data_IF_774529038840
#
_entry.id   IF_774529038840
#
_cell.length_a   1.000
_cell.length_b   1.000
_cell.length_c   1.000
_cell.angle_alpha   90.00
_cell.angle_beta   90.00
_cell.angle_gamma   90.00
#
_symmetry.space_group_name_H-M   'P 1'
#
loop_
_entity.id
_entity.type
_entity.pdbx_description
1 polymer ?
#
# COMPACT_ATOMS: atom_id res chain seq x y z
N UNK A 1 13.07 -0.33 21.71
CA UNK A 1 13.15 -2.15 21.78
C UNK A 1 12.72 -2.34 20.10
N UNK A 2 12.85 -3.36 19.15
CA UNK A 2 12.42 -3.51 18.29
C UNK A 2 11.10 -4.62 18.11
N UNK A 3 10.21 -4.71 17.47
CA UNK A 3 8.94 -5.29 17.67
C UNK A 3 9.50 -6.58 17.35
N UNK A 4 10.86 -6.87 16.51
CA UNK A 4 11.33 -8.59 16.34
C UNK A 4 11.32 -9.38 17.96
N UNK A 5 11.29 -8.83 18.75
CA UNK A 5 11.85 -9.46 20.35
C UNK A 5 10.45 -9.74 20.76
N UNK A 6 9.45 -9.16 20.24
CA UNK A 6 8.08 -9.61 20.88
C UNK A 6 7.27 -11.10 20.50
N UNK A 7 7.99 -11.51 19.34
CA UNK A 7 7.04 -12.34 18.43
C UNK A 7 8.11 -13.81 19.32
N UNK A 8 7.44 -14.50 19.65
CA UNK A 8 8.07 -16.44 19.91
C UNK A 8 7.73 -17.36 19.05
N UNK A 9 7.59 -18.67 18.98
CA UNK A 9 7.38 -19.80 17.81
C UNK A 9 5.99 -20.06 18.46
N UNK A 10 5.36 -19.50 19.57
CA UNK A 10 4.10 -20.08 20.54
C UNK A 10 3.14 -18.67 20.25
N UNK A 11 3.98 -17.70 19.92
CA UNK A 11 2.93 -15.88 20.14
C UNK A 11 3.07 -15.53 18.69
N UNK A 12 2.02 -15.56 17.97
CA UNK A 12 2.06 -15.26 16.35
C UNK A 12 1.21 -13.72 16.52
N UNK A 13 0.71 -13.03 17.42
CA UNK A 13 -0.02 -12.17 17.96
C UNK A 13 0.96 -11.29 18.63
N UNK A 14 1.09 -9.67 18.17
CA UNK A 14 2.20 -9.02 18.15
C UNK A 14 0.71 -7.63 18.79
N UNK A 15 0.51 -7.26 19.89
CA UNK A 15 -0.18 -6.27 20.81
C UNK A 15 -0.33 -4.70 20.47
N UNK A 16 -0.18 -3.91 19.79
CA UNK A 16 0.39 -2.86 20.59
C UNK A 16 -0.47 -1.61 21.21
N UNK A 17 -0.17 -0.94 22.11
CA UNK A 17 -0.58 0.44 22.77
C UNK A 17 -0.73 1.29 22.15
N UNK A 18 -1.90 1.77 22.21
CA UNK A 18 -2.23 3.33 21.28
C UNK A 18 -0.72 3.97 21.73
N UNK A 19 0.18 5.21 20.64
CA UNK A 19 1.30 5.59 20.89
C UNK A 19 1.70 5.86 19.63
N UNK A 20 3.07 6.64 19.57
CA UNK A 20 4.18 7.00 18.71
C UNK A 20 5.31 6.14 18.68
N UNK A 21 5.55 5.22 17.68
CA UNK A 21 6.10 4.08 17.59
C UNK A 21 7.75 4.71 17.00
N UNK A 22 8.28 5.65 17.28
CA UNK A 22 9.55 5.81 16.09
C UNK A 22 11.07 4.69 15.97
N UNK A 23 10.77 3.90 14.87
CA UNK A 23 11.52 2.50 14.64
C UNK A 23 12.43 2.17 13.40
N UNK A 24 14.11 2.26 13.71
CA UNK A 24 15.05 2.80 12.68
C UNK A 24 14.81 1.34 11.75
N UNK A 25 14.12 0.16 12.54
CA UNK A 25 13.71 -0.98 11.43
C UNK A 25 12.58 -1.65 12.06
N UNK A 26 12.13 -2.73 11.34
CA UNK A 26 11.26 -3.74 11.59
C UNK A 26 11.14 -4.89 11.10
N UNK A 27 11.70 -6.04 11.00
CA UNK A 27 11.84 -7.06 10.47
C UNK A 27 11.64 -8.18 11.26
N UNK A 28 10.79 -9.21 11.03
CA UNK A 28 10.37 -10.24 11.41
C UNK A 28 11.35 -11.74 10.48
N UNK A 29 12.31 -11.89 10.67
CA UNK A 29 13.49 -12.78 10.17
C UNK A 29 13.74 -13.81 10.58
N UNK A 30 12.67 -14.55 11.60
CA UNK A 30 13.09 -16.07 12.42
C UNK A 30 12.52 -16.96 12.01
N UNK A 31 13.56 -18.04 11.80
CA UNK A 31 13.23 -19.43 11.42
C UNK A 31 11.87 -19.96 12.01
N UNK A 32 11.65 -19.73 13.32
CA UNK A 32 10.64 -19.99 14.51
C UNK A 32 9.53 -19.58 14.11
N UNK A 33 9.35 -18.71 13.13
CA UNK A 33 8.22 -17.76 13.59
C UNK A 33 6.98 -18.62 13.42
N UNK A 34 5.33 -18.63 14.08
CA UNK A 34 4.42 -19.05 13.99
C UNK A 34 4.08 -18.57 12.54
N UNK A 35 3.28 -20.05 11.60
CA UNK A 35 2.63 -19.52 10.15
C UNK A 35 2.01 -18.73 9.64
N UNK A 36 1.59 -17.73 11.02
CA UNK A 36 0.84 -16.71 10.25
C UNK A 36 1.35 -15.46 11.34
N UNK A 37 1.38 -14.63 11.61
CA UNK A 37 1.81 -12.99 12.54
C UNK A 37 0.73 -12.26 11.88
N UNK A 38 -0.17 -11.62 13.34
CA UNK A 38 -0.92 -10.72 13.82
C UNK A 38 -0.35 -10.09 14.36
N UNK A 39 -0.31 -8.15 13.74
CA UNK A 39 -0.05 -6.94 14.15
C UNK A 39 -1.24 -6.12 14.68
N UNK A 40 -1.63 -6.03 15.62
CA UNK A 40 -2.71 -5.36 16.32
C UNK A 40 -2.40 -4.22 16.80
N UNK A 41 -2.58 -2.93 16.10
CA UNK A 41 -2.02 -1.92 16.38
C UNK A 41 -2.39 -0.94 17.59
N UNK A 42 -4.13 -1.17 17.66
CA UNK A 42 -5.10 -0.30 18.26
C UNK A 42 -4.32 1.47 18.28
N UNK A 43 -4.44 1.83 17.10
CA UNK A 43 -4.13 3.33 16.88
C UNK A 43 -2.75 4.06 16.71
N UNK A 44 -1.87 2.98 16.98
CA UNK A 44 -0.23 2.80 16.86
C UNK A 44 -0.18 3.71 15.92
N UNK A 45 0.68 5.17 15.90
CA UNK A 45 1.39 5.22 14.70
C UNK A 45 2.69 4.83 14.60
N UNK A 46 3.48 4.56 13.33
CA UNK A 46 5.01 3.95 13.02
C UNK A 46 5.23 5.30 12.27
N UNK A 47 6.55 5.75 12.22
CA UNK A 47 7.02 6.54 11.83
C UNK A 47 8.61 5.65 11.98
N UNK A 48 9.10 6.21 10.19
CA UNK A 48 10.32 5.69 9.65
C UNK A 48 11.08 6.75 9.26
N UNK A 49 12.31 7.23 9.65
CA UNK A 49 12.89 8.30 8.70
C UNK A 49 14.10 7.33 7.82
N UNK A 50 14.52 6.52 7.60
CA UNK A 50 15.36 5.88 6.44
C UNK A 50 14.90 6.14 5.31
N UNK A 51 15.12 4.89 4.45
CA UNK A 51 14.33 4.57 3.15
C UNK A 51 13.77 4.18 3.32
N UNK A 52 13.24 2.29 3.86
CA UNK A 52 12.45 1.82 3.36
C UNK A 52 12.30 0.88 5.29
N UNK A 53 10.60 1.15 5.69
CA UNK A 53 10.75 0.64 6.94
C UNK A 53 10.17 -1.21 6.09
N UNK A 54 11.02 -1.77 5.70
CA UNK A 54 10.67 -3.05 5.27
C UNK A 54 10.30 -4.13 5.80
N UNK A 55 9.07 -4.68 5.92
CA UNK A 55 8.38 -5.25 6.46
C UNK A 55 8.60 -6.84 5.30
N UNK A 56 9.48 -7.69 6.04
CA UNK A 56 9.90 -8.86 5.18
C UNK A 56 9.79 -9.85 6.40
N UNK A 57 8.78 -10.79 5.67
CA UNK A 57 8.20 -12.16 6.92
C UNK A 57 8.42 -13.38 5.89
N UNK A 58 8.97 -14.07 6.61
CA UNK A 58 8.60 -15.35 5.94
C UNK A 58 7.35 -16.32 5.55
N UNK A 59 6.70 -15.39 6.68
CA UNK A 59 5.17 -16.50 7.05
C UNK A 59 4.35 -14.85 6.66
N UNK A 60 2.74 -15.60 6.07
CA UNK A 60 1.99 -14.34 5.75
C UNK A 60 1.65 -13.47 7.15
N UNK A 61 1.31 -12.39 7.26
CA UNK A 61 1.04 -11.17 8.39
C UNK A 61 -0.18 -10.33 8.09
N UNK A 62 -0.61 -10.33 8.97
CA UNK A 62 -1.84 -9.46 9.52
C UNK A 62 -1.86 -8.18 10.11
N UNK A 63 -1.90 -7.10 9.10
CA UNK A 63 -1.32 -5.91 10.08
C UNK A 63 -3.00 -4.96 10.47
N UNK A 64 -3.40 -4.75 11.32
CA UNK A 64 -4.56 -3.83 11.52
C UNK A 64 -4.66 -2.88 12.55
N UNK A 65 -4.90 -1.75 12.08
CA UNK A 65 -5.21 -0.74 12.54
C UNK A 65 -4.36 0.10 13.38
N UNK A 66 -3.30 0.81 12.36
CA UNK A 66 -2.24 0.96 12.42
C UNK A 66 -2.07 1.96 11.46
N UNK A 67 -1.28 2.93 11.74
CA UNK A 67 -0.87 4.36 10.96
C UNK A 67 0.48 4.18 10.80
N UNK A 68 0.77 4.21 9.59
CA UNK A 68 2.25 4.80 8.90
C UNK A 68 2.37 6.23 8.65
N UNK A 69 3.12 6.97 9.48
CA UNK A 69 2.79 8.52 9.52
C UNK A 69 4.29 8.95 8.80
N UNK A 70 4.12 10.13 8.78
CA UNK A 70 4.89 11.19 7.90
C UNK A 70 6.35 10.97 7.70
N UNK A 71 6.59 11.32 6.55
CA UNK A 71 7.95 10.45 5.91
C UNK A 71 8.41 9.01 5.67
N UNK A 72 7.36 8.33 6.05
CA UNK A 72 7.67 6.25 6.49
C UNK A 72 7.35 5.97 4.68
N UNK A 73 8.62 5.42 4.45
CA UNK A 73 8.31 4.57 3.38
C UNK A 73 8.09 3.23 3.78
N UNK A 74 7.16 2.31 3.11
CA UNK A 74 6.81 0.56 4.15
C UNK A 74 7.29 0.39 2.47
N UNK A 75 8.22 -1.25 2.66
CA UNK A 75 8.15 -2.06 1.32
C UNK A 75 7.74 -3.21 2.18
N UNK A 76 7.17 -4.17 1.16
CA UNK A 76 6.42 -5.56 1.43
C UNK A 76 6.94 -6.30 0.75
N UNK A 77 7.76 -7.19 1.09
CA UNK A 77 8.63 -8.49 0.60
C UNK A 77 8.09 -9.73 0.71
N UNK A 78 8.26 -10.24 0.17
CA UNK A 78 8.51 -12.37 0.08
C UNK A 78 6.99 -12.86 0.85
N UNK A 79 5.97 -12.58 1.87
CA UNK A 79 5.12 -13.57 2.04
C UNK A 79 3.61 -12.17 1.48
N UNK A 80 2.43 -13.32 1.60
CA UNK A 80 1.75 -12.25 1.56
C UNK A 80 1.04 -11.65 2.56
N UNK A 81 0.75 -10.29 2.27
CA UNK A 81 0.39 -9.21 3.63
C UNK A 81 -1.15 -9.05 3.48
N UNK A 82 -1.78 -8.94 4.63
CA UNK A 82 -3.18 -8.20 4.48
C UNK A 82 -2.83 -7.19 5.33
N UNK A 83 -4.11 -5.88 4.99
CA UNK A 83 -3.84 -5.10 6.08
C UNK A 83 -5.57 -4.72 6.16
N UNK A 84 -6.04 -4.30 7.30
CA UNK A 84 -7.46 -4.02 7.58
C UNK A 84 -7.25 -3.11 8.80
N UNK A 85 -7.90 -2.30 8.31
CA UNK A 85 -7.82 -0.64 8.24
C UNK A 85 -6.24 0.25 8.83
N UNK A 86 -5.66 -0.22 7.75
CA UNK A 86 -4.49 0.04 8.00
C UNK A 86 -4.40 1.71 7.36
N UNK A 87 -3.87 2.85 7.81
CA UNK A 87 -3.79 4.58 7.70
C UNK A 87 -1.98 4.97 7.22
N UNK A 88 -2.39 5.23 5.87
CA UNK A 88 -0.59 6.14 5.92
C UNK A 88 -1.07 7.78 5.58
N UNK A 89 -0.50 8.03 6.40
CA UNK A 89 -0.41 9.85 6.69
C UNK A 89 0.75 10.39 6.26
N UNK A 90 0.48 11.08 5.22
CA UNK A 90 1.56 12.13 4.98
C UNK A 90 3.30 10.86 4.80
N UNK A 91 2.60 9.92 4.64
CA UNK A 91 4.12 8.84 4.27
C UNK A 91 4.43 8.70 3.52
N UNK A 92 5.71 8.47 2.90
CA UNK A 92 6.36 8.69 1.73
C UNK A 92 5.93 7.54 0.33
N UNK A 93 5.69 6.71 0.73
CA UNK A 93 5.71 5.26 -0.24
C UNK A 93 4.91 4.13 0.52
N UNK A 94 4.19 3.60 -0.37
CA UNK A 94 3.95 1.81 -0.01
C UNK A 94 4.19 1.14 -1.27
N UNK A 95 5.24 0.16 -0.95
CA UNK A 95 6.04 -0.77 -1.88
C UNK A 95 5.55 -2.09 -1.91
N UNK A 96 5.05 -2.64 -2.87
CA UNK A 96 4.80 -3.62 -3.40
C UNK A 96 5.72 -4.83 -3.36
N UNK A 97 6.42 -5.12 -3.08
CA UNK A 97 8.18 -5.27 -4.23
C UNK A 97 8.34 -6.77 -4.89
N UNK A 98 7.27 -7.43 -3.54
CA UNK A 98 7.17 -9.18 -3.89
C UNK A 98 6.40 -9.53 -3.05
N UNK A 99 5.67 -10.46 -3.68
CA UNK A 99 4.05 -10.84 -2.68
C UNK A 99 3.20 -10.40 -3.02
N UNK A 100 2.03 -10.71 -2.62
CA UNK A 100 0.65 -10.35 -2.56
C UNK A 100 0.41 -9.42 -1.07
N UNK A 101 -0.72 -8.18 -1.31
CA UNK A 101 -1.12 -7.03 -0.61
C UNK A 101 -2.23 -7.23 -0.90
N UNK A 102 -3.21 -7.43 0.10
CA UNK A 102 -4.58 -7.47 0.13
C UNK A 102 -5.19 -6.64 1.32
N UNK A 103 -5.45 -5.67 0.73
CA UNK A 103 -6.03 -4.31 1.99
C UNK A 103 -7.43 -4.36 2.15
N UNK A 104 -7.68 -4.41 2.92
CA UNK A 104 -9.43 -3.82 3.50
C UNK A 104 -9.66 -2.39 4.48
N UNK A 105 -10.20 -1.70 3.82
CA UNK A 105 -10.42 -0.55 4.48
C UNK A 105 -8.62 -0.03 4.51
N UNK A 106 -8.30 0.49 3.49
CA UNK A 106 -6.91 1.01 3.65
C UNK A 106 -6.68 2.63 3.41
N UNK A 107 -6.66 3.63 4.13
CA UNK A 107 -6.55 5.53 4.12
C UNK A 107 -4.93 5.47 3.23
N UNK A 108 -5.11 6.53 2.30
CA UNK A 108 -3.49 7.09 2.30
C UNK A 108 -3.77 8.37 2.19
N UNK A 109 -3.24 9.19 2.64
CA UNK A 109 -3.75 10.73 3.07
C UNK A 109 -2.20 11.32 2.51
N UNK A 110 -2.29 12.44 1.23
CA UNK A 110 -0.65 12.97 1.06
C UNK A 110 0.71 12.38 1.08
N UNK A 111 0.34 11.64 0.20
CA UNK A 111 1.81 10.52 -0.04
C UNK A 111 2.45 11.94 -0.73
N UNK A 112 4.06 11.57 -0.51
CA UNK A 112 5.24 12.78 -0.54
C UNK A 112 5.74 11.99 -1.72
N UNK A 113 6.01 10.74 -2.43
CA UNK A 113 6.73 10.16 -3.29
C UNK A 113 6.13 10.69 -4.59
N UNK A 114 6.38 11.38 -5.81
CA UNK A 114 6.01 11.82 -7.09
C UNK A 114 5.90 10.42 -7.47
N UNK A 115 6.55 9.22 -8.06
CA UNK A 115 6.50 8.57 -8.87
C UNK A 115 5.00 7.50 -8.15
N UNK A 116 4.88 7.84 -7.06
CA UNK A 116 2.95 7.56 -6.91
C UNK A 116 3.19 6.80 -5.30
N UNK A 117 1.84 6.49 -4.64
CA UNK A 117 1.84 6.50 -3.48
C UNK A 117 1.87 4.95 -3.37
N UNK A 118 1.24 4.54 -4.40
CA UNK A 118 1.13 2.80 -4.20
C UNK A 118 1.80 2.16 -5.63
N UNK A 119 3.34 1.65 -5.08
CA UNK A 119 4.04 1.00 -5.91
C UNK A 119 4.07 -0.18 -5.81
N UNK A 120 3.82 -0.81 -7.09
CA UNK A 120 3.62 -2.25 -7.82
C UNK A 120 4.57 -2.72 -8.39
N UNK A 121 5.69 -3.71 -8.07
CA UNK A 121 6.96 -4.30 -9.13
C UNK A 121 6.45 -5.49 -9.67
N UNK A 122 7.71 -5.92 -10.62
CA UNK A 122 6.86 -6.76 -11.73
C UNK A 122 6.27 -7.98 -11.24
N UNK A 123 6.57 -8.88 -9.44
CA UNK A 123 5.99 -10.09 -9.39
C UNK A 123 4.73 -9.47 -8.21
N UNK A 124 4.64 -8.36 -7.73
CA UNK A 124 3.82 -7.92 -6.61
C UNK A 124 2.54 -7.86 -7.15
N UNK A 125 1.25 -8.26 -6.42
CA UNK A 125 0.19 -8.11 -6.36
C UNK A 125 -0.53 -7.54 -5.81
N UNK A 126 -1.59 -6.50 -5.86
CA UNK A 126 -2.20 -5.44 -5.04
C UNK A 126 -3.94 -5.53 -5.32
N UNK A 127 -4.62 -6.25 -4.26
CA UNK A 127 -5.91 -6.53 -3.80
C UNK A 127 -6.22 -5.09 -3.11
N UNK A 128 -7.72 -4.43 -3.24
CA UNK A 128 -8.19 -3.47 -2.32
C UNK A 128 -9.39 -3.39 -2.39
N UNK A 129 -10.08 -4.15 -1.41
CA UNK A 129 -11.58 -4.05 -1.48
C UNK A 129 -12.33 -2.68 -0.10
N UNK A 130 -12.36 -1.85 -0.77
CA UNK A 130 -12.83 -0.41 0.20
C UNK A 130 -11.45 0.25 0.68
N UNK A 131 -11.06 1.25 -0.06
CA UNK A 131 -10.26 2.29 0.94
C UNK A 131 -10.11 3.71 -0.04
N UNK A 132 -9.37 4.50 0.28
CA UNK A 132 -9.29 6.11 -0.19
C UNK A 132 -7.65 6.75 -0.05
N UNK A 133 -7.26 6.66 -1.61
CA UNK A 133 -6.40 7.72 -1.84
C UNK A 133 -6.73 8.67 -1.88
N UNK A 134 -6.37 10.11 -1.36
CA UNK A 134 -6.36 11.29 -1.24
C UNK A 134 -5.18 11.80 -1.17
N UNK A 135 -5.04 12.92 -2.69
CA UNK A 135 -3.49 13.72 -2.56
C UNK A 135 -2.17 13.05 -3.67
N UNK A 136 -1.24 13.66 -3.46
CA UNK A 136 -0.30 13.62 -4.19
C UNK A 136 0.00 13.63 -5.33
N UNK A 137 1.14 13.16 -6.23
CA UNK A 137 0.90 12.79 -7.78
C UNK A 137 0.37 11.61 -8.42
N UNK A 138 0.68 10.44 -8.27
CA UNK A 138 0.31 9.39 -8.44
C UNK A 138 -0.83 8.45 -7.72
N UNK A 139 -1.80 8.07 -7.65
CA UNK A 139 -2.09 6.90 -6.69
C UNK A 139 -1.68 5.67 -7.33
N UNK A 140 -1.75 4.61 -8.08
CA UNK A 140 -1.55 3.69 -8.20
C UNK A 140 -0.35 3.38 -8.81
N UNK A 141 0.67 3.17 -9.44
CA UNK A 141 1.58 2.51 -10.42
C UNK A 141 2.06 1.21 -10.10
N UNK A 142 2.61 0.83 -11.61
CA UNK A 142 2.50 -0.70 -12.13
C UNK A 142 4.40 0.40 -12.42
N UNK A 143 5.55 0.14 -11.61
CA UNK A 143 6.67 -0.28 -12.20
C UNK A 143 7.67 -1.02 -13.11
N UNK A 144 7.45 -2.49 -12.76
CA UNK A 144 7.44 -3.10 -13.78
C UNK A 144 6.47 -3.95 -14.51
N UNK A 145 6.91 -4.39 -15.81
CA UNK A 145 6.38 -5.41 -16.35
C UNK A 145 5.76 -6.60 -15.42
N UNK A 146 4.46 -7.08 -15.71
CA UNK A 146 3.67 -8.05 -14.57
C UNK A 146 3.17 -7.70 -13.33
N UNK A 147 3.30 -6.66 -12.81
CA UNK A 147 2.49 -5.50 -11.76
C UNK A 147 0.43 -6.21 -11.94
N UNK A 148 0.23 -7.23 -10.68
CA UNK A 148 -1.58 -7.37 -11.03
C UNK A 148 -2.38 -6.75 -9.93
N UNK A 149 -3.60 -6.26 -10.39
CA UNK A 149 -4.24 -5.25 -9.55
C UNK A 149 -5.93 -6.03 -9.47
N UNK A 150 -5.83 -5.91 -8.58
CA UNK A 150 -8.16 -6.20 -8.52
C UNK A 150 -8.17 -5.12 -7.38
N UNK A 151 -8.86 -4.00 -8.11
CA UNK A 151 -9.30 -2.71 -7.23
C UNK A 151 -10.56 -2.34 -7.25
N UNK A 152 -10.85 -2.46 -6.15
CA UNK A 152 -12.89 -2.38 -5.57
C UNK A 152 -12.74 -1.97 -4.62
N UNK A 153 -14.22 -1.03 -4.71
CA UNK A 153 -14.69 -0.47 -4.07
C UNK A 153 -13.57 1.45 -3.47
N UNK A 154 -12.66 1.17 -4.07
CA UNK A 154 -11.91 2.20 -4.28
C UNK A 154 -12.11 4.08 -4.35
N UNK A 155 -12.00 4.72 -3.51
CA UNK A 155 -11.90 5.91 -3.88
C UNK A 155 -10.44 6.50 -4.33
N UNK A 156 -10.48 7.05 -5.23
CA UNK A 156 -8.82 7.72 -5.58
C UNK A 156 -8.86 9.23 -5.98
N UNK A 157 -8.66 10.37 -4.97
CA UNK A 157 -9.07 12.05 -5.42
C UNK A 157 -7.83 12.64 -5.44
N UNK A 158 -7.76 14.09 -5.98
CA UNK A 158 -6.95 14.82 -5.46
C UNK A 158 -5.76 14.67 -6.14
N UNK A 159 -5.10 13.99 -6.24
CA UNK A 159 -3.91 13.30 -7.25
C UNK A 159 -3.47 14.72 -8.30
N UNK A 160 -2.35 15.07 -8.05
CA UNK A 160 -1.99 15.95 -8.81
C UNK A 160 -1.72 15.71 -10.54
N UNK A 161 -0.97 14.60 -10.97
CA UNK A 161 -1.06 14.01 -11.72
C UNK A 161 -1.93 12.59 -11.67
N UNK A 162 -1.44 11.54 -12.38
CA UNK A 162 -2.48 10.35 -12.55
C UNK A 162 -2.95 10.01 -11.73
N UNK A 163 -4.35 9.51 -11.68
CA UNK A 163 -5.11 8.39 -10.27
C UNK A 163 -3.91 7.03 -10.36
N UNK A 164 -4.11 6.21 -11.78
CA UNK A 164 -3.45 5.34 -11.97
C UNK A 164 -2.86 5.38 -13.24
N UNK A 165 -1.77 4.51 -12.71
CA UNK A 165 -0.06 4.55 -13.74
C UNK A 165 -0.12 2.74 -14.47
N UNK A 166 -0.73 2.29 -14.58
CA UNK A 166 -0.85 0.58 -14.94
C UNK A 166 -0.26 0.51 -16.42
N UNK A 167 0.72 0.93 -16.75
CA UNK A 167 0.96 0.89 -18.11
C UNK A 167 1.97 -0.54 -18.43
N UNK A 168 2.74 -0.79 -16.79
CA UNK A 168 3.62 -1.82 -16.70
C UNK A 168 2.70 -3.39 -16.60
N UNK A 169 1.40 -3.09 -16.14
CA UNK A 169 0.51 -4.22 -15.37
C UNK A 169 -0.75 -4.28 -15.53
N UNK A 170 -1.66 -5.35 -14.97
CA UNK A 170 -2.57 -5.99 -15.85
C UNK A 170 -3.89 -5.99 -14.53
N UNK A 171 -5.34 -5.69 -14.81
CA UNK A 171 -6.00 -5.90 -13.70
C UNK A 171 -7.48 -5.79 -14.04
N UNK A 172 -7.99 -5.70 -12.57
CA UNK A 172 -9.46 -5.31 -12.47
C UNK A 172 -9.64 -4.10 -11.55
N UNK A 173 -10.83 -2.92 -12.30
CA UNK A 173 -10.99 -1.87 -11.61
C UNK A 173 -12.87 -2.34 -11.27
N UNK A 174 -13.39 -2.03 -10.17
CA UNK A 174 -14.72 -2.34 -9.98
C UNK A 174 -15.34 -1.78 -8.85
N UNK A 175 -16.28 -0.85 -9.31
CA UNK A 175 -17.06 -0.65 -8.41
C UNK A 175 -16.41 1.08 -7.48
N UNK A 176 -15.55 1.52 -8.09
CA UNK A 176 -14.42 2.85 -7.73
C UNK A 176 -14.64 3.96 -8.20
N UNK A 177 -14.50 5.02 -7.86
CA UNK A 177 -14.28 6.48 -8.02
C UNK A 177 -13.19 7.00 -7.93
N UNK A 178 -13.06 7.74 -9.61
CA UNK A 178 -12.05 8.80 -9.16
C UNK A 178 -12.34 9.68 -9.62
N UNK A 179 -11.99 10.99 -9.17
CA UNK A 179 -12.13 12.22 -8.56
C UNK A 179 -10.68 13.32 -8.52
N UNK A 180 -11.43 14.28 -9.40
CA UNK A 180 -10.46 15.31 -9.50
C UNK A 180 -8.48 15.28 -9.30
N UNK A 181 -8.30 14.12 -10.31
CA UNK A 181 -6.98 13.70 -10.88
C UNK A 181 -6.88 14.57 -11.93
N UNK A 182 -5.25 15.19 -11.59
CA UNK A 182 -5.09 16.07 -12.68
C UNK A 182 -3.90 15.12 -13.57
N UNK A 183 -3.73 16.13 -14.87
CA UNK A 183 -3.49 15.31 -16.12
C UNK A 183 -1.59 15.43 -15.96
N UNK A 184 -1.09 13.77 -16.55
CA UNK A 184 0.62 13.74 -16.29
C UNK A 184 1.36 14.14 -17.76
N UNK A 185 1.16 15.15 -18.41
CA UNK A 185 2.02 15.40 -19.59
C UNK A 185 2.41 14.26 -21.05
N UNK A 186 1.73 13.22 -21.33
CA UNK A 186 1.76 13.23 -22.50
C UNK A 186 0.49 13.23 -23.54
N UNK A 187 0.90 14.60 -24.36
CA UNK A 187 -0.26 14.95 -25.38
C UNK A 187 -1.74 14.57 -25.16
N UNK A 188 -2.47 14.05 -24.09
CA UNK A 188 -3.62 13.82 -23.78
C UNK A 188 -3.89 13.54 -21.95
N UNK A 189 -4.89 15.04 -21.18
CA UNK A 189 -5.35 14.71 -20.44
C UNK A 189 -5.44 13.01 -19.79
N UNK A 190 -5.20 12.27 -18.90
CA UNK A 190 -5.65 10.88 -18.48
C UNK A 190 -5.10 10.70 -16.97
N UNK A 191 -6.73 10.62 -16.27
CA UNK A 191 -6.64 10.06 -15.05
C UNK A 191 -5.82 8.55 -14.87
N UNK A 192 -6.29 7.89 -15.97
CA UNK A 192 -5.81 6.24 -15.78
C UNK A 192 -4.89 6.09 -17.54
N UNK A 193 -3.52 5.39 -16.79
CA UNK A 193 -2.56 5.17 -17.98
C UNK A 193 -2.60 3.53 -17.77
N UNK A 194 -2.90 2.87 -19.24
CA UNK A 194 -2.74 1.26 -18.92
C UNK A 194 -2.67 1.14 -20.61
N UNK A 195 -1.27 0.27 -20.53
CA UNK A 195 -1.03 -0.25 -22.40
C UNK A 195 -1.44 -1.77 -21.98
N UNK A 196 -1.20 -2.13 -20.77
CA UNK A 196 -2.04 -3.91 -20.94
C UNK A 196 -3.23 -3.71 -20.54
N UNK A 197 -3.92 -5.42 -20.48
CA UNK A 197 -5.64 -5.21 -20.22
C UNK A 197 -5.49 -4.34 -18.86
N UNK A 198 -6.63 -3.94 -18.79
CA UNK A 198 -7.74 -3.13 -17.55
C UNK A 198 -8.47 -3.51 -17.82
N UNK A 199 -9.53 -4.16 -17.16
CA UNK A 199 -10.69 -4.39 -16.91
C UNK A 199 -11.71 -3.63 -16.25
N UNK A 200 -12.74 -2.76 -16.81
CA UNK A 200 -13.35 -1.38 -15.77
C UNK A 200 -14.32 -1.91 -15.77
N UNK A 201 -15.14 -2.37 -14.63
CA UNK A 201 -16.55 -2.05 -14.60
C UNK A 201 -17.47 -1.42 -13.38
N UNK A 202 -18.37 -0.61 -13.68
CA UNK A 202 -19.08 -0.44 -12.95
C UNK A 202 -18.71 1.22 -12.40
N UNK A 203 -17.49 1.62 -12.91
CA UNK A 203 -16.45 2.59 -11.99
C UNK A 203 -16.63 4.02 -12.36
N UNK A 204 -16.45 4.73 -11.60
CA UNK A 204 -16.74 6.89 -12.59
C UNK A 204 -15.07 7.31 -12.23
N UNK A 205 -14.94 7.57 -13.51
CA UNK A 205 -13.68 8.57 -13.53
C UNK A 205 -14.09 9.50 -14.36
N UNK A 206 -13.37 10.64 -13.68
CA UNK A 206 -13.64 11.90 -13.66
C UNK A 206 -12.35 12.47 -13.60
N UNK A 207 -12.11 13.39 -14.37
CA UNK A 207 -10.45 14.32 -14.66
C UNK A 207 -10.72 15.59 -14.23
N UNK A 208 -10.43 16.00 -14.23
CA UNK A 208 -10.46 17.97 -13.67
C UNK A 208 -9.47 18.18 -14.94
#
# INVERSE_FOLDING_TARGET
MPLSDKVTATRGHIVMAPGLYNHDRVAFVRSTLPSHIFVHGHGAVITYSGSFLTLDATKPMTLRDITFGSGTSVALRTSPFVFESVTFANAKVLRVSSGSLQARHLTISEMTDAAGAIQVDATGELTIDGGSIVGGTIGIVATAPGARFHLKNLLISRTTGRALELAQGQGELEFSTIAGSGAQTTSAPCAVSCSSLLNVRSSIIWQT
#
